data_IF_301049959088
#
_entry.id   IF_301049959088
#
_cell.length_a   1.000
_cell.length_b   1.000
_cell.length_c   1.000
_cell.angle_alpha   90.00
_cell.angle_beta   90.00
_cell.angle_gamma   90.00
#
_symmetry.space_group_name_H-M   'P 1'
#
loop_
_entity.id
_entity.type
_entity.pdbx_description
1 polymer ?
#
# COMPACT_ATOMS: atom_id res chain seq x y z
N UNK A 1 4.09 18.22 7.19
CA UNK A 1 4.75 16.77 7.22
C UNK A 1 4.14 15.58 6.38
N UNK A 2 2.94 15.89 6.65
CA UNK A 2 1.68 15.04 6.39
C UNK A 2 2.15 14.82 4.88
N UNK A 3 1.92 15.71 3.79
CA UNK A 3 1.53 15.48 2.31
C UNK A 3 2.99 15.13 2.02
N UNK A 4 4.27 15.58 2.13
CA UNK A 4 5.93 14.25 1.87
C UNK A 4 5.50 13.82 2.40
N UNK A 5 5.14 12.94 3.13
CA UNK A 5 4.97 11.47 3.62
C UNK A 5 3.96 10.94 2.48
N UNK A 6 3.26 11.19 2.49
CA UNK A 6 1.63 10.33 1.35
C UNK A 6 2.72 9.95 0.16
N UNK A 7 3.49 11.20 -0.64
CA UNK A 7 4.44 10.90 -1.79
C UNK A 7 5.38 10.02 -1.69
N UNK A 8 6.03 10.33 -0.33
CA UNK A 8 6.89 9.44 -0.07
C UNK A 8 6.30 7.47 -0.10
N UNK A 9 5.01 7.06 0.43
CA UNK A 9 4.72 5.72 0.09
C UNK A 9 4.12 5.57 -0.62
N UNK A 10 3.67 6.81 -1.91
CA UNK A 10 3.34 6.35 -3.64
C UNK A 10 4.37 6.35 -4.03
N UNK A 11 5.51 6.38 -3.61
CA UNK A 11 7.14 6.24 -4.61
C UNK A 11 7.38 4.82 -4.11
N UNK A 12 7.50 4.55 -3.05
CA UNK A 12 7.61 3.36 -2.00
C UNK A 12 7.11 2.39 -2.69
N UNK A 13 5.11 2.60 -2.81
CA UNK A 13 4.18 1.44 -3.16
C UNK A 13 4.71 0.94 -4.43
N UNK A 14 4.68 2.18 -5.79
CA UNK A 14 4.83 2.23 -6.61
C UNK A 14 6.18 0.90 -7.20
N UNK A 15 7.07 1.57 -5.83
CA UNK A 15 8.55 0.60 -6.20
C UNK A 15 8.23 -1.04 -5.95
N UNK A 16 7.38 -1.37 -4.61
CA UNK A 16 7.35 -2.75 -4.07
C UNK A 16 6.40 -3.00 -5.50
N UNK A 17 4.88 -2.67 -5.85
CA UNK A 17 4.11 -2.96 -6.61
C UNK A 17 5.16 -3.57 -8.10
N UNK A 18 6.01 -2.97 -8.70
CA UNK A 18 6.79 -3.29 -9.76
C UNK A 18 8.02 -4.25 -9.04
N UNK A 19 8.24 -4.53 -8.25
CA UNK A 19 9.41 -5.57 -8.00
C UNK A 19 8.52 -6.66 -7.95
N UNK A 20 7.28 -6.56 -7.36
CA UNK A 20 6.34 -8.26 -7.20
C UNK A 20 5.48 -8.54 -8.35
N UNK A 21 5.57 -7.26 -9.74
CA UNK A 21 5.06 -7.99 -11.17
C UNK A 21 6.29 -8.36 -11.90
N UNK A 22 7.65 -7.96 -11.68
CA UNK A 22 8.53 -7.91 -12.64
C UNK A 22 9.16 -9.20 -12.06
N UNK A 23 9.52 -8.90 -10.60
CA UNK A 23 10.40 -10.43 -10.06
C UNK A 23 9.51 -11.40 -9.69
N UNK A 24 8.40 -11.33 -9.10
CA UNK A 24 8.11 -12.29 -8.88
C UNK A 24 7.02 -13.11 -10.10
N UNK A 25 5.74 -12.04 -9.91
CA UNK A 25 4.60 -12.58 -11.34
C UNK A 25 5.95 -12.97 -13.04
N UNK A 26 6.21 -11.92 -13.46
CA UNK A 26 7.20 -12.03 -14.90
C UNK A 26 8.29 -13.12 -14.40
N UNK A 27 9.02 -13.38 -13.82
CA UNK A 27 10.01 -14.74 -13.50
C UNK A 27 9.08 -15.83 -13.68
N UNK A 28 8.14 -15.91 -12.46
CA UNK A 28 6.78 -16.90 -12.51
C UNK A 28 6.84 -17.64 -13.86
N UNK A 29 6.44 -16.75 -14.62
CA UNK A 29 5.38 -16.59 -16.17
C UNK A 29 6.93 -17.24 -16.78
N UNK A 30 8.07 -17.20 -17.14
CA UNK A 30 9.20 -17.58 -18.08
C UNK A 30 9.60 -19.08 -17.37
N UNK A 31 9.88 -19.31 -16.07
CA UNK A 31 9.86 -20.43 -15.39
C UNK A 31 9.07 -21.81 -15.85
N UNK A 32 7.51 -21.31 -15.91
CA UNK A 32 6.55 -22.20 -16.36
C UNK A 32 6.34 -22.38 -17.94
N UNK A 33 6.61 -20.99 -18.73
CA UNK A 33 7.00 -21.23 -19.74
C UNK A 33 8.09 -22.14 -19.90
N UNK A 34 9.18 -21.98 -19.76
CA UNK A 34 10.23 -23.10 -19.80
C UNK A 34 9.82 -24.44 -19.46
N UNK A 35 9.32 -24.96 -18.71
CA UNK A 35 8.86 -25.87 -17.74
C UNK A 35 7.84 -26.50 -18.95
N UNK A 36 6.90 -25.86 -19.48
CA UNK A 36 5.81 -26.45 -20.53
C UNK A 36 6.71 -26.83 -21.90
N UNK A 37 7.90 -25.93 -22.26
CA UNK A 37 8.72 -26.18 -23.45
C UNK A 37 8.91 -27.44 -23.53
N UNK A 38 9.86 -28.10 -22.04
CA UNK A 38 10.60 -29.15 -21.69
C UNK A 38 9.57 -30.71 -21.44
N UNK A 39 8.31 -29.83 -20.96
CA UNK A 39 7.41 -31.21 -21.15
C UNK A 39 6.88 -31.62 -22.52
N UNK A 40 7.03 -33.36 -22.08
CA UNK A 40 6.01 -33.83 -23.34
C UNK A 40 4.76 -34.27 -23.20
N UNK A 41 4.40 -34.20 -21.94
CA UNK A 41 2.97 -35.07 -21.37
C UNK A 41 1.95 -33.85 -21.62
N UNK A 42 0.52 -33.94 -22.32
CA UNK A 42 -0.37 -33.10 -22.55
C UNK A 42 -0.90 -32.69 -21.10
N UNK A 43 -1.46 -33.69 -20.31
CA UNK A 43 -2.15 -33.38 -19.03
C UNK A 43 -1.41 -32.57 -18.07
N UNK A 44 -0.02 -32.73 -18.05
CA UNK A 44 1.52 -32.04 -17.45
C UNK A 44 1.60 -30.58 -17.72
N UNK A 45 1.00 -30.31 -19.43
CA UNK A 45 1.30 -28.87 -19.82
C UNK A 45 -0.37 -28.30 -19.83
N UNK A 46 -1.30 -28.74 -19.41
CA UNK A 46 -2.91 -28.43 -19.20
C UNK A 46 -2.57 -28.07 -17.26
N UNK A 47 -2.26 -28.61 -16.87
CA UNK A 47 -1.72 -28.25 -14.75
C UNK A 47 -0.99 -26.86 -15.19
N UNK A 48 0.47 -27.49 -15.82
CA UNK A 48 1.12 -25.74 -15.73
C UNK A 48 0.99 -24.56 -16.21
N UNK A 49 -0.01 -24.57 -17.48
CA UNK A 49 -1.02 -23.50 -18.07
C UNK A 49 -2.03 -23.07 -16.94
N UNK A 50 -3.07 -23.96 -15.81
CA UNK A 50 -3.76 -23.75 -15.06
C UNK A 50 -3.05 -22.94 -14.03
N UNK A 51 -2.20 -23.68 -13.47
CA UNK A 51 -1.12 -23.31 -11.88
C UNK A 51 -0.48 -21.74 -13.00
N UNK A 52 -0.33 -21.76 -13.55
CA UNK A 52 0.55 -20.39 -13.93
C UNK A 52 -0.68 -19.16 -14.34
N UNK A 53 -1.81 -19.90 -14.34
CA UNK A 53 -3.22 -18.35 -14.80
C UNK A 53 -3.02 -18.10 -13.39
N UNK A 54 -3.58 -18.99 -12.55
CA UNK A 54 -3.82 -18.41 -10.99
C UNK A 54 -2.80 -17.59 -10.39
N UNK A 55 -1.46 -18.41 -10.37
CA UNK A 55 -0.57 -17.46 -9.75
C UNK A 55 -0.55 -16.19 -10.10
N UNK A 56 -0.74 -15.73 -11.66
CA UNK A 56 -0.84 -14.62 -12.23
C UNK A 56 -2.32 -13.42 -11.87
N UNK A 57 -3.16 -14.19 -11.70
CA UNK A 57 -4.37 -13.74 -11.31
C UNK A 57 -4.06 -13.26 -9.68
N UNK A 58 -3.75 -14.06 -9.10
CA UNK A 58 -3.44 -13.84 -7.52
C UNK A 58 -2.22 -13.09 -7.24
N UNK A 59 -1.21 -12.81 -8.16
CA UNK A 59 -0.03 -11.81 -7.83
C UNK A 59 -0.36 -10.74 -8.11
N UNK A 60 -1.62 -10.31 -9.40
CA UNK A 60 -1.73 -9.51 -9.61
C UNK A 60 -2.86 -8.33 -8.46
N UNK A 61 -3.81 -9.62 -8.18
CA UNK A 61 -4.43 -8.37 -6.52
C UNK A 61 -3.57 -8.39 -5.78
N UNK A 62 -2.70 -8.91 -5.16
CA UNK A 62 -1.90 -9.28 -4.02
C UNK A 62 -0.83 -7.84 -4.23
N UNK A 63 -0.51 -7.61 -5.84
CA UNK A 63 0.40 -6.50 -5.85
C UNK A 63 -0.39 -5.31 -5.74
N UNK A 64 -1.99 -5.01 -6.60
CA UNK A 64 -2.66 -3.63 -6.28
C UNK A 64 -2.82 -3.97 -4.88
N UNK A 65 -3.05 -4.74 -4.27
CA UNK A 65 -3.68 -4.83 -2.84
C UNK A 65 -2.43 -4.25 -1.25
N UNK A 66 -1.28 -5.08 -2.17
CA UNK A 66 0.18 -4.19 -1.11
C UNK A 66 0.12 -2.87 -1.63
N UNK A 67 -0.35 -2.39 -3.17
CA UNK A 67 0.27 -0.93 -3.18
C UNK A 67 -0.66 -0.59 -2.21
N UNK A 68 -1.83 -0.60 -2.33
CA UNK A 68 -3.09 -0.10 -1.77
C UNK A 68 -2.83 0.19 -0.52
N UNK A 69 -2.42 -0.74 0.11
CA UNK A 69 -2.07 -0.51 1.63
C UNK A 69 -0.58 -0.16 2.48
N UNK A 70 -0.01 -0.05 1.39
CA UNK A 70 0.90 0.68 1.76
C UNK A 70 0.57 2.26 1.30
N UNK A 71 0.00 2.52 1.02
CA UNK A 71 0.00 4.15 0.31
C UNK A 71 -1.32 4.66 1.46
N UNK A 72 -2.11 4.12 2.08
CA UNK A 72 -3.13 4.32 3.20
C UNK A 72 -2.69 3.97 4.25
N UNK A 73 -1.47 3.13 4.55
CA UNK A 73 -1.56 3.10 6.36
C UNK A 73 -0.21 3.00 6.66
N UNK A 74 0.98 3.18 5.17
CA UNK A 74 2.18 3.74 5.17
C UNK A 74 2.63 4.58 6.53
N UNK A 75 2.21 6.12 6.03
CA UNK A 75 2.08 6.91 6.82
C UNK A 75 1.77 7.42 7.88
N UNK A 76 0.53 6.58 8.10
CA UNK A 76 0.30 6.44 9.53
C UNK A 76 0.79 5.88 10.66
N UNK A 77 1.41 4.65 9.89
CA UNK A 77 2.57 3.83 10.48
C UNK A 77 4.02 4.21 10.98
N UNK A 78 4.40 5.29 9.98
CA UNK A 78 5.75 6.04 10.22
C UNK A 78 5.44 6.45 11.38
N UNK A 79 4.07 7.62 11.10
CA UNK A 79 3.71 8.56 12.43
C UNK A 79 4.29 8.42 13.47
N UNK A 80 3.06 6.81 14.12
CA UNK A 80 3.64 6.21 15.44
C UNK A 80 4.46 5.25 16.33
N UNK A 81 5.55 5.38 14.87
CA UNK A 81 6.92 4.70 15.16
C UNK A 81 7.78 5.94 15.68
N UNK A 82 7.51 7.01 15.17
CA UNK A 82 8.65 8.41 14.95
C UNK A 82 8.29 9.12 16.51
N UNK A 83 6.77 8.25 17.00
CA UNK A 83 6.11 9.15 18.70
C UNK A 83 5.34 9.98 18.31
N UNK A 84 5.33 10.56 16.98
CA UNK A 84 3.80 11.64 16.90
C UNK A 84 2.84 10.43 17.06
N UNK A 85 2.68 10.03 17.92
CA UNK A 85 1.33 9.50 18.20
C UNK A 85 0.26 10.89 18.16
N UNK A 86 -0.85 10.48 17.31
CA UNK A 86 -1.96 11.20 17.03
C UNK A 86 -2.90 11.12 18.31
N UNK A 87 -2.48 11.78 19.48
CA UNK A 87 -3.56 12.03 20.57
C UNK A 87 -4.50 13.50 19.38
N UNK A 88 -5.76 13.12 19.21
CA UNK A 88 -6.27 14.52 18.77
C UNK A 88 -6.53 15.32 19.93
N UNK A 89 -5.69 16.28 20.35
CA UNK A 89 -5.21 16.88 21.64
C UNK A 89 -3.92 17.37 21.78
N UNK A 90 -3.57 18.50 21.63
CA UNK A 90 -3.82 19.77 22.32
C UNK A 90 -4.11 20.86 21.42
N UNK A 91 -3.66 20.98 20.07
CA UNK A 91 -4.07 22.03 18.85
C UNK A 91 -4.99 22.07 18.62
N UNK A 92 -6.03 21.11 18.48
CA UNK A 92 -7.58 21.65 18.47
C UNK A 92 -7.99 22.02 19.56
N UNK A 93 -7.88 21.27 21.25
CA UNK A 93 -8.49 22.19 22.05
C UNK A 93 -7.76 23.51 22.33
N UNK A 94 -6.96 23.72 22.30
CA UNK A 94 -6.06 24.80 22.27
C UNK A 94 -6.38 25.80 21.28
N UNK A 95 -7.13 25.72 20.40
CA UNK A 95 -7.68 26.74 19.12
C UNK A 95 -9.01 26.99 19.68
N UNK A 96 -9.85 25.37 19.99
CA UNK A 96 -11.16 25.36 20.50
C UNK A 96 -11.00 26.25 22.10
N UNK A 97 -10.26 26.71 22.80
CA UNK A 97 -10.05 27.13 23.91
C UNK A 97 -9.86 28.78 23.68
N UNK A 98 -9.04 29.20 22.70
CA UNK A 98 -8.65 30.33 22.17
C UNK A 98 -9.75 30.68 21.49
N UNK A 99 -10.68 30.13 20.85
CA UNK A 99 -12.14 30.12 20.03
C UNK A 99 -12.82 30.65 21.32
N UNK A 100 -13.42 29.87 21.96
CA UNK A 100 -14.29 30.09 23.56
C UNK A 100 -13.84 31.40 24.02
N UNK A 101 -12.53 31.45 24.32
CA UNK A 101 -12.29 33.01 24.90
C UNK A 101 -12.08 34.29 24.62
N UNK A 102 -12.37 34.29 23.16
CA UNK A 102 -11.98 35.13 22.26
C UNK A 102 -14.36 35.67 22.19
N UNK A 103 -14.59 34.46 21.48
CA UNK A 103 -16.36 34.86 21.53
C UNK A 103 -16.97 34.86 22.84
N UNK A 104 -16.83 34.84 24.13
CA UNK A 104 -17.49 35.24 25.15
C UNK A 104 -16.85 36.80 25.96
N UNK A 105 -15.98 37.51 24.98
CA UNK A 105 -15.29 38.73 24.71
C UNK A 105 -16.35 39.56 23.83
N UNK A 106 -16.84 38.99 22.90
CA UNK A 106 -17.63 39.28 22.25
C UNK A 106 -19.19 39.31 22.51
N UNK A 107 -19.83 39.23 23.38
CA UNK A 107 -20.98 39.07 23.77
C UNK A 107 -21.42 40.00 25.54
N UNK A 108 -19.92 41.11 25.48
CA UNK A 108 -20.26 41.95 26.91
C UNK A 108 -20.29 43.19 26.61
N UNK A 109 -21.30 44.13 25.54
CA UNK A 109 -21.63 45.23 25.14
C UNK A 109 -23.06 45.46 25.13
#
# INVERSE_FOLDING_TARGET
MQPVLIVLFIFLSLFIYSLINDIFINFSIIQFKLLNQLNNEFITGIILGIVKTLLQIIGSIGSAYAMYKLIVSGPSWVMRIVGIEDKGGPITDALTQKLERYSFQLYRF
#
